data_IF_438245723542
#
_entry.id   IF_438245723542
#
_cell.length_a   1.000
_cell.length_b   1.000
_cell.length_c   1.000
_cell.angle_alpha   90.00
_cell.angle_beta   90.00
_cell.angle_gamma   90.00
#
_symmetry.space_group_name_H-M   'P 1'
#
loop_
_entity.id
_entity.type
_entity.pdbx_description
1 polymer ?
#
# COMPACT_ATOMS: atom_id res chain seq x y z
N UNK A 1 42.28 65.87 14.48
CA UNK A 1 42.10 65.07 15.95
C UNK A 1 40.48 65.01 16.10
N UNK A 2 39.91 64.24 15.01
CA UNK A 2 38.54 63.71 14.40
C UNK A 2 38.63 62.31 13.86
N UNK A 3 39.78 61.78 14.02
CA UNK A 3 39.67 60.28 13.17
C UNK A 3 39.42 58.66 14.28
N UNK A 4 39.23 59.16 15.52
CA UNK A 4 39.01 58.37 15.90
C UNK A 4 37.83 57.69 16.63
N UNK A 5 37.02 59.00 16.52
CA UNK A 5 35.24 58.58 16.57
C UNK A 5 34.21 58.04 15.83
N UNK A 6 35.25 57.40 14.44
CA UNK A 6 34.12 56.75 13.64
C UNK A 6 34.23 55.14 14.29
N UNK A 7 35.23 54.49 14.57
CA UNK A 7 35.01 53.12 15.43
C UNK A 7 34.78 52.89 16.21
N UNK A 8 34.44 53.87 17.02
CA UNK A 8 33.92 54.29 18.36
C UNK A 8 32.51 53.70 18.72
N UNK A 9 31.43 54.61 17.33
CA UNK A 9 30.92 54.50 17.18
C UNK A 9 30.02 52.84 16.24
N UNK A 10 30.98 52.52 15.42
CA UNK A 10 30.74 51.14 14.70
C UNK A 10 30.90 50.02 15.88
N UNK A 11 31.37 50.35 16.47
CA UNK A 11 31.67 48.96 17.50
C UNK A 11 30.30 49.20 18.71
N UNK A 12 29.85 49.92 18.62
CA UNK A 12 28.58 50.37 18.99
C UNK A 12 27.54 49.58 18.59
N UNK A 13 27.49 49.62 17.55
CA UNK A 13 26.25 49.15 16.67
C UNK A 13 25.92 47.57 16.70
N UNK A 14 27.46 46.86 16.74
CA UNK A 14 27.07 45.69 16.55
C UNK A 14 26.65 44.82 18.48
N UNK A 15 26.97 45.50 19.34
CA UNK A 15 26.72 45.72 20.91
C UNK A 15 25.12 45.53 20.82
N UNK A 16 24.67 46.10 20.36
CA UNK A 16 23.07 46.63 20.24
C UNK A 16 21.72 45.93 19.69
N UNK A 17 22.49 45.25 18.88
CA UNK A 17 21.99 44.11 17.78
C UNK A 17 20.95 42.65 19.10
N UNK A 18 19.92 43.21 19.06
CA UNK A 18 19.22 41.70 20.14
C UNK A 18 19.90 40.97 18.83
N UNK A 19 20.11 39.71 19.78
CA UNK A 19 20.30 38.44 18.73
C UNK A 19 19.07 38.34 18.27
N UNK A 20 18.19 38.10 17.45
CA UNK A 20 17.43 37.72 16.54
C UNK A 20 17.65 35.99 17.09
N UNK A 21 16.89 35.59 17.83
CA UNK A 21 16.47 34.15 18.45
C UNK A 21 15.65 34.07 17.20
N UNK A 22 15.99 33.38 16.18
CA UNK A 22 15.27 32.94 15.21
C UNK A 22 14.79 32.18 16.05
N UNK A 23 13.23 32.49 16.43
CA UNK A 23 12.09 31.54 16.70
C UNK A 23 12.07 30.63 15.50
N UNK A 24 12.68 29.46 15.42
CA UNK A 24 12.37 28.72 14.54
C UNK A 24 10.44 28.44 14.81
N UNK A 25 9.75 29.06 13.61
CA UNK A 25 7.96 29.01 14.23
C UNK A 25 7.81 27.52 13.74
N UNK A 26 7.42 26.70 14.86
CA UNK A 26 6.59 25.20 15.00
C UNK A 26 5.88 25.41 13.92
N UNK A 27 6.03 25.14 12.61
CA UNK A 27 4.65 24.68 11.39
C UNK A 27 4.00 24.08 12.36
N UNK A 28 2.83 24.68 12.45
CA UNK A 28 1.89 23.69 12.81
C UNK A 28 1.11 22.59 11.57
N UNK A 29 1.30 21.66 11.94
CA UNK A 29 1.14 20.59 10.80
C UNK A 29 -0.64 20.98 10.75
N UNK A 30 -0.76 21.42 9.39
CA UNK A 30 -2.53 21.10 9.16
C UNK A 30 -2.78 20.28 8.29
N UNK A 31 -3.93 19.65 8.45
CA UNK A 31 -4.52 18.23 7.19
C UNK A 31 -5.73 18.86 6.98
N UNK A 32 -5.61 18.60 5.25
CA UNK A 32 -6.61 18.55 4.72
C UNK A 32 -7.28 17.29 5.03
N UNK A 33 -8.98 17.23 5.41
CA UNK A 33 -9.73 16.17 5.37
C UNK A 33 -10.06 15.74 4.03
N UNK A 34 -9.77 14.64 3.68
CA UNK A 34 -10.81 13.94 2.46
C UNK A 34 -11.76 12.36 3.17
N UNK A 35 -12.67 13.28 3.41
CA UNK A 35 -14.24 12.41 3.68
C UNK A 35 -15.24 11.80 2.86
N UNK A 36 -16.13 10.78 3.44
CA UNK A 36 -17.20 10.41 3.27
C UNK A 36 -17.77 11.33 1.75
N UNK A 37 -18.31 12.89 2.72
CA UNK A 37 -18.67 13.82 1.71
C UNK A 37 -17.80 14.18 0.04
N UNK A 38 -16.67 13.79 0.45
CA UNK A 38 -15.64 13.90 -0.41
C UNK A 38 -15.93 13.24 -1.89
N UNK A 39 -16.50 11.86 -1.49
CA UNK A 39 -16.61 10.70 -1.98
C UNK A 39 -15.71 9.33 -1.44
N UNK A 40 -15.29 9.30 -0.55
CA UNK A 40 -14.60 8.01 -0.05
C UNK A 40 -15.89 7.24 0.75
N UNK A 41 -15.46 5.73 0.27
CA UNK A 41 -16.86 5.13 0.28
C UNK A 41 -16.97 4.30 1.83
N UNK A 42 -16.09 5.05 2.26
CA UNK A 42 -16.08 4.07 3.58
C UNK A 42 -14.89 5.22 4.99
N UNK A 43 -15.10 5.52 6.13
CA UNK A 43 -14.07 6.25 7.19
C UNK A 43 -13.47 5.56 7.24
N UNK A 44 -13.32 3.54 7.67
CA UNK A 44 -12.29 3.21 7.69
C UNK A 44 -11.58 2.89 6.75
N UNK A 45 -10.09 3.24 6.47
CA UNK A 45 -9.57 3.21 5.88
C UNK A 45 -8.20 2.16 6.44
N UNK A 46 -8.01 0.72 5.28
CA UNK A 46 -7.47 -0.45 5.97
C UNK A 46 -5.38 0.18 5.58
N UNK A 47 -5.58 0.51 4.30
CA UNK A 47 -4.09 0.56 3.76
C UNK A 47 -4.90 1.52 2.71
N UNK A 48 -3.35 2.20 2.18
CA UNK A 48 -3.57 3.94 1.44
C UNK A 48 -1.70 3.37 0.55
N UNK A 49 -1.64 3.14 -0.96
CA UNK A 49 -0.84 3.09 -1.55
C UNK A 49 -0.93 4.57 -2.96
N UNK A 50 -0.06 4.49 -3.40
CA UNK A 50 -0.64 5.54 -4.76
C UNK A 50 0.50 3.93 -5.17
N UNK A 51 -0.62 4.33 -6.64
CA UNK A 51 0.25 3.72 -8.00
C UNK A 51 1.48 4.13 -8.98
N UNK A 52 1.67 3.56 -9.96
CA UNK A 52 2.78 3.85 -10.42
C UNK A 52 2.39 5.17 -11.42
N UNK A 53 1.14 5.72 -11.77
CA UNK A 53 0.53 6.92 -12.71
C UNK A 53 -0.46 8.11 -11.84
N UNK A 54 0.40 7.47 -10.45
CA UNK A 54 -0.08 8.89 -9.32
C UNK A 54 -1.04 8.57 -9.01
N UNK A 55 -2.22 7.50 -9.38
CA UNK A 55 -3.57 7.03 -8.22
C UNK A 55 -3.33 6.91 -7.09
N UNK A 56 -3.84 7.20 -5.66
CA UNK A 56 -3.86 7.03 -4.61
C UNK A 56 -4.92 5.84 -4.22
N UNK A 57 -4.77 4.66 -3.96
CA UNK A 57 -5.51 3.76 -3.94
C UNK A 57 -6.21 3.64 -2.63
N UNK A 58 -7.19 3.21 -1.98
CA UNK A 58 -7.72 3.57 -0.95
C UNK A 58 -8.55 2.10 -0.77
N UNK A 59 -8.08 1.34 0.48
CA UNK A 59 -8.68 -0.12 0.71
C UNK A 59 -9.62 0.24 1.62
N UNK A 60 -10.65 0.32 1.46
CA UNK A 60 -12.01 0.64 2.80
C UNK A 60 -12.46 -0.86 3.01
N UNK A 61 -13.59 -0.47 4.30
CA UNK A 61 -14.22 -1.41 5.35
C UNK A 61 -15.39 -1.61 4.03
N UNK A 62 -16.06 -0.78 2.91
CA UNK A 62 -17.16 -1.25 2.21
C UNK A 62 -16.19 -0.50 0.60
N UNK A 63 -15.92 -1.43 -0.10
CA UNK A 63 -15.11 -0.98 -1.48
C UNK A 63 -13.88 -0.58 -1.65
N UNK A 64 -13.38 -0.75 -3.16
CA UNK A 64 -11.81 -0.07 -3.24
C UNK A 64 -11.99 1.19 -3.64
N UNK A 65 -11.53 2.14 -3.59
CA UNK A 65 -11.62 3.54 -3.76
C UNK A 65 -9.96 3.81 -4.60
N UNK A 66 -10.07 4.51 -5.73
CA UNK A 66 -9.41 5.37 -6.41
C UNK A 66 -8.95 6.36 -7.06
N UNK A 67 -8.67 7.35 -6.53
CA UNK A 67 -8.90 9.18 -6.31
C UNK A 67 -7.43 9.73 -7.53
N UNK A 68 -7.68 10.21 -8.11
CA UNK A 68 -7.32 10.93 -9.32
C UNK A 68 -6.56 12.13 -8.81
N UNK A 69 -7.24 13.03 -7.76
CA UNK A 69 -6.53 14.22 -7.10
C UNK A 69 -8.06 14.97 -6.90
N UNK A 70 -8.95 14.86 -7.65
CA UNK A 70 -10.35 15.19 -7.77
C UNK A 70 -11.08 14.52 -7.10
N UNK A 71 -11.48 13.36 -8.09
CA UNK A 71 -12.64 12.67 -7.48
C UNK A 71 -11.96 11.21 -7.22
N UNK A 72 -13.47 10.48 -6.98
CA UNK A 72 -12.92 8.99 -6.10
C UNK A 72 -13.95 7.93 -7.49
N UNK A 73 -13.27 7.23 -7.93
CA UNK A 73 -13.72 6.10 -8.43
C UNK A 73 -14.27 4.64 -7.63
N UNK A 74 -14.72 4.52 -7.45
CA UNK A 74 -15.47 3.12 -5.99
C UNK A 74 -15.67 1.84 -6.98
N UNK A 75 -14.78 0.88 -6.44
CA UNK A 75 -15.29 -0.67 -7.00
C UNK A 75 -16.11 -1.38 -5.74
N UNK A 76 -17.26 -1.81 -5.90
CA UNK A 76 -17.90 -2.46 -5.35
C UNK A 76 -18.59 -3.91 -6.12
N UNK A 77 -18.90 -4.76 -5.23
CA UNK A 77 -19.35 -5.97 -5.54
C UNK A 77 -20.40 -5.86 -6.73
N UNK A 78 -20.79 -6.20 -7.18
CA UNK A 78 -21.69 -6.35 -8.94
C UNK A 78 -22.44 -7.75 -8.99
N UNK A 79 -23.93 -7.94 -8.53
CA UNK A 79 -23.98 -9.75 -8.80
C UNK A 79 -23.88 -9.59 -10.39
N UNK A 80 -24.23 -8.68 -11.30
CA UNK A 80 -24.68 -8.63 -12.39
C UNK A 80 -23.43 -8.51 -13.23
N UNK A 81 -22.42 -8.06 -12.81
CA UNK A 81 -20.98 -7.72 -13.24
C UNK A 81 -20.02 -8.94 -12.97
N UNK A 82 -19.63 -10.71 -13.37
CA UNK A 82 -18.73 -10.98 -13.05
C UNK A 82 -17.06 -10.69 -13.30
N UNK A 83 -16.98 -9.61 -13.34
CA UNK A 83 -15.74 -9.11 -13.19
C UNK A 83 -15.31 -8.13 -12.34
N UNK A 84 -17.12 -7.94 -11.28
CA UNK A 84 -16.45 -6.70 -9.80
C UNK A 84 -15.67 -7.66 -8.94
N UNK A 85 -15.22 -7.15 -8.11
CA UNK A 85 -14.32 -7.20 -7.10
C UNK A 85 -15.85 -7.99 -5.94
N UNK A 86 -15.57 -8.94 -5.73
CA UNK A 86 -16.74 -9.69 -5.06
C UNK A 86 -16.52 -9.82 -3.66
N UNK A 87 -15.81 -8.86 -2.54
CA UNK A 87 -16.18 -8.33 -1.88
C UNK A 87 -15.83 -7.17 -1.06
N UNK A 88 -16.72 -6.34 -0.71
CA UNK A 88 -16.30 -5.15 -0.46
C UNK A 88 -15.47 -4.95 0.85
N UNK A 89 -14.85 -5.98 1.71
CA UNK A 89 -14.44 -5.58 3.08
C UNK A 89 -12.47 -5.81 1.99
N UNK A 90 -12.19 -4.74 2.39
CA UNK A 90 -10.40 -4.79 1.35
C UNK A 90 -9.66 -4.04 2.52
N UNK A 91 -8.83 -5.36 2.66
CA UNK A 91 -7.91 -5.31 3.86
C UNK A 91 -6.67 -5.01 3.05
N UNK A 92 -5.96 -5.46 2.27
CA UNK A 92 -5.05 -4.99 1.95
C UNK A 92 -4.95 -4.36 0.25
N UNK A 93 -3.89 -3.68 -0.42
CA UNK A 93 -3.61 -3.83 -1.69
C UNK A 93 -2.23 -3.39 -2.06
N UNK A 94 -1.73 -3.90 -2.94
CA UNK A 94 -0.13 -3.94 -3.02
C UNK A 94 -0.36 -3.67 -4.93
N UNK A 95 0.93 -3.14 -5.48
CA UNK A 95 1.16 -2.31 -7.03
C UNK A 95 2.04 -3.58 -7.24
N UNK A 96 2.47 -4.56 -7.67
CA UNK A 96 3.78 -5.15 -8.40
C UNK A 96 4.31 -4.73 -9.19
N UNK A 97 5.58 -5.07 -9.26
CA UNK A 97 6.47 -4.21 -10.71
C UNK A 97 5.76 -4.74 -12.02
N UNK A 98 5.25 -5.17 -11.99
CA UNK A 98 4.34 -5.16 -13.93
C UNK A 98 3.38 -4.05 -13.64
N UNK A 99 2.74 -3.68 -12.05
CA UNK A 99 1.73 -2.39 -12.71
C UNK A 99 0.40 -2.85 -11.79
N UNK A 100 0.35 -4.28 -12.11
CA UNK A 100 -0.97 -5.22 -11.66
C UNK A 100 -1.22 -4.97 -9.81
N UNK A 101 -2.56 -4.73 -9.36
CA UNK A 101 -2.67 -4.27 -8.20
C UNK A 101 -3.55 -5.13 -7.58
N UNK A 102 -2.81 -6.15 -6.59
CA UNK A 102 -3.32 -7.03 -5.68
C UNK A 102 -4.38 -6.64 -4.81
N UNK A 103 -4.79 -7.63 -4.55
CA UNK A 103 -6.21 -6.69 -3.38
C UNK A 103 -6.75 -8.30 -2.39
N UNK A 104 -6.05 -8.21 -1.18
CA UNK A 104 -6.83 -8.68 -0.30
C UNK A 104 -8.04 -8.64 0.21
N UNK A 105 -9.08 -9.57 0.23
CA UNK A 105 -10.57 -9.23 0.84
C UNK A 105 -10.48 -10.49 2.18
N UNK A 106 -11.13 -10.08 2.69
CA UNK A 106 -11.68 -10.37 3.99
C UNK A 106 -12.49 -12.00 3.74
N UNK A 107 -13.11 -12.02 2.75
CA UNK A 107 -14.15 -13.12 2.69
C UNK A 107 -13.90 -14.21 1.25
N UNK A 108 -13.60 -13.03 0.07
CA UNK A 108 -12.69 -13.69 -1.23
C UNK A 108 -11.45 -13.77 -1.10
N UNK A 109 -10.22 -13.39 -0.87
CA UNK A 109 -9.13 -14.01 -0.95
C UNK A 109 -8.94 -12.80 -1.52
N UNK A 110 -7.63 -13.47 -2.51
CA UNK A 110 -6.47 -12.80 -3.52
C UNK A 110 -7.58 -12.33 -4.79
N UNK A 111 -7.46 -10.79 -5.18
CA UNK A 111 -7.95 -10.48 -6.17
C UNK A 111 -6.92 -9.58 -7.07
N UNK A 112 -6.88 -9.72 -8.59
CA UNK A 112 -6.02 -9.16 -9.31
C UNK A 112 -6.88 -7.98 -10.12
N UNK A 113 -6.31 -7.11 -9.90
CA UNK A 113 -7.51 -5.75 -10.92
C UNK A 113 -6.42 -5.79 -11.90
N UNK A 114 -7.25 -5.72 -13.51
CA UNK A 114 -6.66 -5.29 -15.06
C UNK A 114 -7.00 -3.57 -14.76
N UNK A 115 -5.93 -3.29 -14.96
CA UNK A 115 -6.03 -2.00 -15.34
C UNK A 115 -7.00 -1.32 -16.46
N UNK A 116 -6.19 -2.15 -17.53
CA UNK A 116 -6.67 -1.20 -18.93
C UNK A 116 -8.53 -2.16 -19.30
N UNK A 117 -8.42 -2.95 -18.75
CA UNK A 117 -9.74 -3.50 -19.01
C UNK A 117 -10.86 -3.10 -17.74
N UNK A 118 -10.78 -2.22 -16.81
CA UNK A 118 -11.23 -2.74 -15.05
C UNK A 118 -11.85 -3.61 -14.41
N UNK A 119 -11.12 -5.07 -15.04
CA UNK A 119 -11.94 -5.88 -14.57
C UNK A 119 -10.61 -6.88 -13.26
N UNK A 120 -11.95 -7.33 -12.02
CA UNK A 120 -11.25 -8.19 -11.21
C UNK A 120 -10.98 -9.34 -11.18
N UNK A 121 -10.48 -9.95 -11.07
CA UNK A 121 -10.21 -11.59 -11.61
C UNK A 121 -9.57 -12.51 -9.78
N UNK A 122 -10.63 -13.29 -9.57
CA UNK A 122 -10.26 -13.59 -8.39
C UNK A 122 -9.15 -14.95 -8.83
N UNK A 123 -7.79 -14.64 -7.84
CA UNK A 123 -6.37 -15.59 -7.93
C UNK A 123 -6.58 -16.32 -6.90
N UNK A 124 -6.72 -17.84 -7.06
CA UNK A 124 -6.40 -18.67 -5.95
C UNK A 124 -4.53 -18.86 -5.71
N UNK A 125 -4.79 -18.26 -4.21
CA UNK A 125 -2.97 -18.30 -3.89
C UNK A 125 -2.94 -19.63 -2.71
N UNK A 126 -3.64 -20.21 -2.96
CA UNK A 126 -3.51 -21.95 -1.92
C UNK A 126 -4.08 -23.19 -2.88
N UNK A 127 -3.38 -24.12 -2.29
CA UNK A 127 -3.28 -25.49 -2.72
C UNK A 127 -4.26 -26.33 -2.63
N UNK A 128 -4.03 -27.44 -3.20
CA UNK A 128 -5.82 -28.18 -3.09
C UNK A 128 -5.34 -28.73 -1.72
N UNK A 129 -3.71 -29.19 -1.51
CA UNK A 129 -3.43 -29.77 -0.17
C UNK A 129 -3.89 -29.42 1.21
N UNK A 130 -4.86 -28.54 1.73
CA UNK A 130 -5.62 -27.67 2.21
C UNK A 130 -6.21 -28.87 2.89
N UNK A 131 -6.77 -30.35 2.03
CA UNK A 131 -7.76 -30.78 2.96
C UNK A 131 -9.02 -30.23 3.74
N UNK A 132 -9.36 -30.12 5.29
CA UNK A 132 -10.07 -29.97 5.39
C UNK A 132 -9.86 -28.40 6.26
N UNK A 133 -9.03 -27.77 6.10
CA UNK A 133 -8.63 -26.58 6.99
C UNK A 133 -9.24 -25.30 6.32
N UNK A 134 -10.22 -25.43 5.00
CA UNK A 134 -10.43 -24.31 4.39
C UNK A 134 -9.51 -23.42 3.61
N UNK A 135 -9.72 -22.45 2.98
CA UNK A 135 -9.67 -21.45 2.50
C UNK A 135 -8.35 -20.89 3.61
N UNK A 136 -6.93 -20.02 3.50
CA UNK A 136 -6.57 -19.58 4.62
C UNK A 136 -6.64 -18.09 4.24
N UNK A 137 -6.41 -17.09 5.44
CA UNK A 137 -7.31 -16.04 5.68
C UNK A 137 -5.96 -15.16 5.46
N UNK A 138 -6.14 -14.24 4.63
CA UNK A 138 -4.62 -13.07 4.16
C UNK A 138 -4.81 -11.98 5.09
N UNK A 139 -3.82 -11.97 5.88
CA UNK A 139 -3.84 -11.25 6.71
C UNK A 139 -2.32 -9.70 5.98
N UNK A 140 -2.11 -9.96 5.49
CA UNK A 140 -1.17 -9.29 4.67
C UNK A 140 -0.41 -9.53 3.50
N UNK A 141 -0.23 -8.76 2.71
CA UNK A 141 0.40 -8.01 1.33
C UNK A 141 1.85 -7.81 1.04
N UNK A 142 2.64 -7.87 0.21
CA UNK A 142 3.91 -6.82 0.03
C UNK A 142 4.59 -7.65 -1.99
N UNK A 143 4.46 -6.45 -2.27
CA UNK A 143 5.46 -6.84 -3.45
C UNK A 143 6.62 -6.79 -3.23
N UNK A 144 7.68 -7.49 -3.97
CA UNK A 144 9.04 -7.18 -4.17
C UNK A 144 9.60 -6.63 -5.41
N UNK A 145 10.90 -6.34 -5.08
CA UNK A 145 11.82 -5.95 -6.20
C UNK A 145 11.98 -6.61 -7.50
N UNK A 146 11.75 -7.98 -7.55
CA UNK A 146 11.87 -9.25 -8.10
C UNK A 146 10.43 -9.40 -8.73
N UNK A 147 9.80 -8.43 -8.74
CA UNK A 147 8.13 -8.90 -8.90
C UNK A 147 7.52 -9.69 -8.49
N UNK A 148 7.27 -10.43 -7.45
CA UNK A 148 7.01 -11.32 -6.46
C UNK A 148 6.17 -10.99 -5.70
N UNK A 149 4.79 -11.34 -5.21
CA UNK A 149 4.17 -10.62 -4.55
C UNK A 149 3.67 -12.24 -3.29
N UNK A 150 4.34 -11.68 -2.23
CA UNK A 150 4.39 -12.23 -1.02
C UNK A 150 2.80 -11.94 0.26
N UNK A 151 2.23 -12.89 0.23
CA UNK A 151 1.08 -13.20 0.91
C UNK A 151 1.06 -14.33 2.05
N UNK A 152 1.15 -12.82 3.64
CA UNK A 152 0.71 -13.42 4.73
C UNK A 152 -0.94 -13.99 4.72
N UNK A 153 -0.23 -14.96 5.51
CA UNK A 153 -1.85 -15.65 6.06
C UNK A 153 -1.44 -16.27 7.13
N UNK A 154 -2.82 -16.71 7.92
CA UNK A 154 -2.83 -17.36 9.36
C UNK A 154 -2.77 -18.75 9.05
N UNK A 155 -2.36 -19.39 7.93
CA UNK A 155 -1.96 -20.65 7.95
C UNK A 155 -0.55 -20.80 7.50
N UNK A 156 0.26 -19.76 6.84
CA UNK A 156 1.58 -19.11 6.70
C UNK A 156 1.68 -18.61 5.84
N UNK A 157 3.03 -18.51 5.00
CA UNK A 157 3.81 -17.71 4.01
C UNK A 157 3.73 -18.19 2.34
N UNK A 158 2.77 -17.66 1.77
CA UNK A 158 2.70 -17.58 -0.03
C UNK A 158 3.41 -17.17 -0.46
N UNK A 159 3.70 -17.58 -1.54
CA UNK A 159 4.88 -16.35 -2.90
C UNK A 159 4.20 -16.46 -4.16
N UNK A 160 4.13 -15.54 -4.86
CA UNK A 160 3.62 -15.93 -6.13
C UNK A 160 4.58 -14.86 -7.15
N UNK A 161 4.99 -15.77 -7.95
CA UNK A 161 6.27 -15.08 -9.08
C UNK A 161 5.41 -14.93 -10.02
N UNK A 162 5.89 -13.58 -10.83
CA UNK A 162 5.33 -13.25 -12.19
C UNK A 162 5.14 -14.46 -13.32
N UNK A 163 5.72 -15.11 -13.60
CA UNK A 163 5.88 -15.99 -14.47
C UNK A 163 4.97 -17.55 -14.18
N UNK A 164 4.96 -17.76 -12.97
CA UNK A 164 3.84 -19.01 -12.65
C UNK A 164 2.50 -18.85 -12.40
N UNK A 165 1.75 -19.46 -12.62
CA UNK A 165 0.39 -19.67 -12.79
C UNK A 165 0.32 -19.71 -11.17
N UNK A 166 0.93 -20.76 -10.58
CA UNK A 166 1.02 -21.80 -9.79
C UNK A 166 1.44 -20.63 -8.46
N UNK A 167 1.23 -20.52 -6.85
CA UNK A 167 1.36 -20.42 -6.05
C UNK A 167 2.06 -20.79 -5.01
N UNK A 168 3.41 -20.49 -4.57
CA UNK A 168 4.39 -21.65 -3.66
C UNK A 168 4.16 -21.36 -2.41
N UNK A 169 3.97 -22.32 -1.66
CA UNK A 169 4.20 -22.67 0.25
C UNK A 169 5.53 -22.08 0.51
N UNK A 170 5.78 -21.05 0.94
CA UNK A 170 7.12 -21.06 2.17
C UNK A 170 7.41 -21.89 3.51
N UNK A 171 5.96 -21.27 4.19
CA UNK A 171 6.22 -21.99 5.38
C UNK A 171 4.48 -22.44 5.78
N UNK A 172 4.94 -23.01 6.79
CA UNK A 172 3.39 -23.63 7.46
C UNK A 172 3.79 -23.42 8.72
N UNK A 173 1.99 -23.01 9.51
CA UNK A 173 2.33 -22.42 11.03
C UNK A 173 3.02 -23.64 11.74
N UNK A 174 3.12 -24.69 11.22
CA UNK A 174 4.01 -25.77 11.92
C UNK A 174 5.47 -25.78 11.87
N UNK A 175 5.77 -24.85 11.23
CA UNK A 175 7.29 -24.35 11.59
C UNK A 175 8.11 -24.45 9.65
N UNK A 176 9.51 -23.66 9.73
CA UNK A 176 9.90 -23.30 8.81
C UNK A 176 10.80 -24.63 8.30
N UNK A 177 10.08 -25.72 6.90
CA UNK A 177 10.80 -26.35 6.22
C UNK A 177 11.31 -25.51 5.72
N UNK A 178 12.72 -25.82 5.25
CA UNK A 178 13.07 -25.14 3.83
C UNK A 178 13.14 -25.43 2.45
N UNK A 179 12.46 -25.10 1.71
CA UNK A 179 12.39 -25.22 0.11
C UNK A 179 13.78 -26.21 0.27
N UNK A 180 13.40 -27.42 -0.42
CA UNK A 180 15.00 -27.68 -1.10
C UNK A 180 15.32 -27.33 -2.74
N UNK A 181 14.49 -26.68 -2.60
CA UNK A 181 14.91 -25.72 -4.00
C UNK A 181 15.36 -24.14 -3.91
N UNK A 182 16.82 -23.93 -4.09
CA UNK A 182 17.01 -22.65 -4.41
C UNK A 182 16.06 -22.10 -5.21
N UNK A 183 16.08 -20.40 -5.38
CA UNK A 183 15.24 -19.59 -6.07
C UNK A 183 15.97 -20.23 -7.75
N UNK A 184 16.43 -20.61 -7.96
CA UNK A 184 16.94 -21.05 -9.45
C UNK A 184 16.39 -22.25 -9.62
N UNK A 185 15.70 -22.92 -9.11
CA UNK A 185 15.45 -24.51 -9.44
C UNK A 185 14.13 -24.79 -9.91
N UNK A 186 12.96 -23.65 -9.30
CA UNK A 186 11.83 -23.40 -9.72
C UNK A 186 11.35 -23.02 -10.89
N UNK A 187 12.27 -21.89 -11.28
CA UNK A 187 12.46 -21.62 -12.89
C UNK A 187 12.75 -22.10 -14.27
N UNK A 188 13.18 -23.93 -14.07
CA UNK A 188 13.33 -24.86 -14.84
C UNK A 188 12.44 -25.50 -15.28
#
# INVERSE_FOLDING_TARGET
MVRHWHYLLLGYLVLLSPGMWLKAQHRKMQFDHICLKDGLPHSVVAKIIQDKEGFLWFATGNGLARYDGYDFTVYRPDASDPYSIKDANIRNVVQDKAGNLWIATAFEGLNKFDRYREQFTRVNYWGKDQGDRGRPIITSLMADTEGNVWIGTNQGLYCRTPQASKTIRYLSASGWKPSTKTGREICG
#
